data_IF_889476980897
#
_entry.id   IF_889476980897
#
_cell.length_a   1.000
_cell.length_b   1.000
_cell.length_c   1.000
_cell.angle_alpha   90.00
_cell.angle_beta   90.00
_cell.angle_gamma   90.00
#
_symmetry.space_group_name_H-M   'P 1'
#
loop_
_entity.id
_entity.type
_entity.pdbx_description
1 polymer ?
#
# COMPACT_ATOMS: atom_id res chain seq x y z
N UNK A 1 11.21 22.29 14.50
CA UNK A 1 10.08 21.89 15.03
C UNK A 1 8.68 21.42 14.86
N UNK A 2 7.92 22.38 14.25
CA UNK A 2 6.56 21.98 13.64
C UNK A 2 6.05 21.45 12.32
N UNK A 3 7.23 21.03 11.97
CA UNK A 3 7.07 20.19 10.90
C UNK A 3 7.26 18.34 11.27
N UNK A 4 7.83 18.42 11.98
CA UNK A 4 7.63 17.33 12.70
C UNK A 4 6.69 16.89 13.61
N UNK A 5 6.13 17.50 14.25
CA UNK A 5 4.65 17.30 15.07
C UNK A 5 3.89 17.02 14.10
N UNK A 6 3.16 17.79 12.96
CA UNK A 6 2.53 17.35 12.09
C UNK A 6 2.47 16.25 10.71
N UNK A 7 3.51 16.04 10.85
CA UNK A 7 3.74 14.35 10.22
C UNK A 7 3.32 13.14 11.40
N UNK A 8 3.79 13.25 12.76
CA UNK A 8 3.71 12.32 13.30
C UNK A 8 2.27 12.05 14.02
N UNK A 9 1.67 13.34 14.10
CA UNK A 9 0.19 13.29 14.00
C UNK A 9 -0.38 12.70 12.82
N UNK A 10 -0.06 12.81 11.71
CA UNK A 10 -0.54 12.09 10.17
C UNK A 10 -0.49 10.83 10.33
N UNK A 11 0.43 10.34 10.54
CA UNK A 11 0.98 8.79 11.06
C UNK A 11 0.01 8.48 12.16
N UNK A 12 0.17 8.71 13.32
CA UNK A 12 -0.74 8.67 14.43
C UNK A 12 -2.22 8.14 13.70
N UNK A 13 -2.74 9.10 12.96
CA UNK A 13 -4.23 9.38 12.95
C UNK A 13 -4.46 8.40 11.67
N UNK A 14 -3.41 8.10 10.67
CA UNK A 14 -3.35 6.84 9.74
C UNK A 14 -3.38 5.34 9.81
N UNK A 15 -2.64 5.36 11.11
CA UNK A 15 -2.45 4.17 12.08
C UNK A 15 -3.99 3.66 13.23
N UNK A 16 -4.09 4.84 13.85
CA UNK A 16 -5.81 5.31 14.17
C UNK A 16 -6.86 4.38 13.29
N UNK A 17 -6.84 4.92 12.31
CA UNK A 17 -7.90 5.08 10.91
C UNK A 17 -7.35 3.57 10.47
N UNK A 18 -6.64 2.97 10.34
CA UNK A 18 -6.42 1.89 9.59
C UNK A 18 -7.35 0.66 9.84
N UNK A 19 -7.95 0.00 10.49
CA UNK A 19 -8.86 -0.54 10.52
C UNK A 19 -10.22 -0.73 9.46
N UNK A 20 -10.86 0.72 8.97
CA UNK A 20 -11.31 1.16 8.13
C UNK A 20 -10.98 0.58 6.56
N UNK A 21 -10.09 0.08 6.49
CA UNK A 21 -9.40 -0.33 5.17
C UNK A 21 -8.75 -1.87 5.74
N UNK A 22 -8.00 -1.74 6.07
CA UNK A 22 -6.66 -3.35 6.30
C UNK A 22 -7.25 -3.76 7.94
N UNK A 23 -8.00 -4.84 7.55
CA UNK A 23 -8.78 -5.63 8.59
C UNK A 23 -7.84 -6.55 9.30
N UNK A 24 -6.44 -6.00 9.35
CA UNK A 24 -5.60 -6.64 10.65
C UNK A 24 -4.93 -5.77 11.79
N UNK A 25 -4.08 -6.04 12.59
CA UNK A 25 -3.57 -5.46 13.44
C UNK A 25 -2.24 -4.78 13.20
N UNK A 26 -2.32 -3.58 12.83
CA UNK A 26 -1.04 -2.48 12.10
C UNK A 26 0.07 -2.80 13.40
N UNK A 27 0.09 -3.20 14.18
CA UNK A 27 1.40 -3.25 15.10
C UNK A 27 1.88 -4.75 15.07
N UNK A 28 1.08 -5.77 13.99
CA UNK A 28 1.15 -7.07 14.16
C UNK A 28 1.74 -7.23 12.38
N UNK A 29 1.84 -6.49 11.90
CA UNK A 29 2.45 -6.16 10.49
C UNK A 29 3.06 -5.38 9.47
N UNK A 30 3.84 -5.59 8.42
CA UNK A 30 4.80 -4.61 8.21
C UNK A 30 4.33 -4.40 6.77
N UNK A 31 4.38 -3.15 6.19
CA UNK A 31 3.95 -2.74 5.26
C UNK A 31 5.69 -2.92 4.14
N UNK A 32 5.53 -3.42 3.04
CA UNK A 32 7.00 -2.66 2.31
C UNK A 32 6.12 -2.13 0.79
N UNK A 33 6.86 -1.13 0.69
CA UNK A 33 6.44 -0.20 -0.94
C UNK A 33 7.90 -0.36 -1.64
N UNK A 34 8.38 -0.95 -2.32
CA UNK A 34 9.26 -1.63 -3.09
C UNK A 34 9.58 -1.45 -4.97
N UNK A 35 9.96 0.04 -4.97
CA UNK A 35 9.84 0.59 -6.33
C UNK A 35 10.89 -0.48 -7.64
N UNK A 36 10.39 -0.52 -8.34
CA UNK A 36 11.09 -1.43 -9.41
C UNK A 36 10.74 -0.64 -10.67
N UNK A 37 11.99 -1.11 -11.62
CA UNK A 37 12.09 -0.28 -12.70
C UNK A 37 10.72 -0.11 -13.75
N UNK A 38 9.95 -1.09 -13.50
CA UNK A 38 8.68 -1.00 -14.36
C UNK A 38 7.00 -0.96 -13.62
N UNK A 39 7.92 -0.42 -12.83
CA UNK A 39 6.45 -0.37 -11.50
C UNK A 39 7.04 -0.28 -9.87
N UNK A 40 6.45 -1.69 -9.41
CA UNK A 40 6.45 -1.76 -7.64
C UNK A 40 5.94 -3.04 -7.43
N UNK A 41 6.31 -3.20 -6.46
CA UNK A 41 5.54 -4.33 -4.88
C UNK A 41 5.00 -3.53 -3.85
N UNK A 42 4.23 -3.99 -3.87
CA UNK A 42 3.31 -3.69 -2.49
C UNK A 42 3.41 -5.36 -1.88
N UNK A 43 4.04 -5.33 -0.65
CA UNK A 43 3.91 -6.66 0.06
C UNK A 43 3.29 -6.44 1.44
N UNK A 44 2.62 -6.84 2.23
CA UNK A 44 2.26 -6.75 3.75
C UNK A 44 2.56 -8.22 4.34
N UNK A 45 3.57 -8.00 5.34
CA UNK A 45 3.71 -9.44 6.26
C UNK A 45 3.41 -9.31 7.43
N UNK A 46 3.38 -10.65 8.16
CA UNK A 46 3.00 -10.64 9.41
C UNK A 46 4.60 -10.85 9.95
N UNK A 47 4.66 -10.12 11.44
CA UNK A 47 6.19 -9.98 12.47
C UNK A 47 5.66 -11.41 12.89
N UNK A 48 5.05 -11.91 13.04
CA UNK A 48 5.18 -13.61 13.18
C UNK A 48 4.87 -14.59 12.68
N UNK A 49 5.48 -15.22 11.84
CA UNK A 49 5.10 -15.98 10.56
C UNK A 49 3.97 -17.60 10.97
N UNK A 50 3.76 -17.43 12.42
CA UNK A 50 3.01 -18.07 12.97
C UNK A 50 1.53 -17.57 13.04
N UNK A 51 1.22 -16.09 13.17
CA UNK A 51 0.05 -15.47 13.18
C UNK A 51 -0.73 -15.98 12.15
N UNK A 52 -1.84 -16.99 11.97
CA UNK A 52 -2.27 -17.90 11.01
C UNK A 52 -3.41 -16.76 10.66
N UNK A 53 -4.20 -15.64 11.94
CA UNK A 53 -5.17 -14.84 11.75
C UNK A 53 -4.39 -13.98 10.81
N UNK A 54 -4.21 -13.09 11.41
CA UNK A 54 -2.81 -11.66 10.59
C UNK A 54 -2.85 -12.15 9.17
N UNK A 55 -1.97 -13.23 8.98
CA UNK A 55 -1.42 -13.71 7.71
C UNK A 55 -3.07 -13.69 6.97
N UNK A 56 -4.19 -14.57 7.12
CA UNK A 56 -5.28 -15.27 6.39
C UNK A 56 -6.15 -13.49 5.91
N UNK A 57 -5.92 -12.57 7.40
CA UNK A 57 -6.47 -11.20 6.44
C UNK A 57 -5.71 -10.50 5.46
N UNK A 58 -4.60 -10.49 5.56
CA UNK A 58 -3.08 -10.14 5.03
C UNK A 58 -3.65 -10.35 3.48
N UNK A 59 -3.89 -11.56 3.41
CA UNK A 59 -4.28 -12.45 2.10
C UNK A 59 -5.65 -11.86 1.56
N UNK A 60 -6.48 -12.14 2.56
CA UNK A 60 -8.18 -11.50 1.82
C UNK A 60 -7.92 -9.75 1.27
N UNK A 61 -7.33 -9.20 2.17
CA UNK A 61 -7.44 -7.98 1.83
C UNK A 61 -6.57 -7.54 0.55
N UNK A 62 -5.28 -8.04 0.47
CA UNK A 62 -4.64 -7.95 -0.93
C UNK A 62 -5.14 -8.72 -2.00
N UNK A 63 -5.95 -10.12 -2.27
CA UNK A 63 -6.77 -10.30 -3.21
C UNK A 63 -7.88 -9.58 -3.48
N UNK A 64 -8.46 -8.72 -2.75
CA UNK A 64 -9.84 -7.95 -2.61
C UNK A 64 -8.91 -6.73 -3.19
N UNK A 65 -7.98 -5.73 -2.75
CA UNK A 65 -7.04 -4.41 -3.29
C UNK A 65 -6.78 -5.17 -4.86
N UNK A 66 -5.98 -6.42 -5.49
CA UNK A 66 -5.84 -6.53 -6.67
C UNK A 66 -6.99 -6.61 -7.58
N UNK A 67 -8.67 -6.50 -7.00
CA UNK A 67 -9.41 -6.61 -8.13
C UNK A 67 -10.09 -5.14 -7.96
N UNK A 68 -9.33 -4.47 -7.02
CA UNK A 68 -9.70 -2.67 -7.22
C UNK A 68 -8.70 -2.18 -8.27
N UNK A 69 -7.50 -2.24 -7.56
CA UNK A 69 -6.37 -1.69 -8.60
C UNK A 69 -6.42 -2.03 -9.53
N UNK A 70 -6.36 -3.26 -10.09
CA UNK A 70 -6.75 -3.83 -11.73
C UNK A 70 -7.79 -2.87 -12.40
N UNK A 71 -8.60 -2.48 -11.76
CA UNK A 71 -9.50 -1.42 -12.50
C UNK A 71 -9.29 0.24 -12.75
N UNK A 72 -8.27 0.41 -11.99
CA UNK A 72 -7.74 1.34 -11.40
C UNK A 72 -8.58 2.55 -10.47
N UNK A 73 -9.29 1.92 -9.57
CA UNK A 73 -10.06 2.25 -8.53
C UNK A 73 -9.07 2.05 -7.08
N UNK A 74 -9.04 3.11 -6.99
CA UNK A 74 -7.77 3.64 -5.55
C UNK A 74 -8.92 4.19 -4.39
N UNK A 75 -10.09 4.11 -4.28
CA UNK A 75 -11.26 4.33 -3.30
C UNK A 75 -10.68 4.37 -1.97
N UNK A 76 -9.75 2.76 -1.54
CA UNK A 76 -9.66 2.39 -0.29
C UNK A 76 -8.49 3.05 0.32
N UNK A 77 -7.25 3.74 -0.51
CA UNK A 77 -6.16 4.26 -0.43
C UNK A 77 -7.27 5.67 -0.23
N UNK A 78 -7.74 5.82 -1.24
CA UNK A 78 -8.18 7.47 -0.85
C UNK A 78 -9.12 7.93 0.60
N UNK A 79 -9.87 6.85 0.82
CA UNK A 79 -10.57 6.57 2.32
C UNK A 79 -9.59 6.90 3.47
N UNK A 80 -8.60 6.12 3.18
CA UNK A 80 -7.86 6.26 4.93
C UNK A 80 -6.76 7.53 4.65
N UNK A 81 -5.61 7.56 3.28
CA UNK A 81 -5.16 8.87 3.51
C UNK A 81 -5.55 10.21 2.80
N UNK A 82 -6.69 10.11 2.30
CA UNK A 82 -7.08 11.34 1.34
C UNK A 82 -7.09 11.24 -0.03
N UNK A 83 -8.44 11.91 -0.72
CA UNK A 83 -8.19 12.04 -2.01
C UNK A 83 -6.80 12.61 -2.41
N UNK A 84 -6.23 13.45 -2.08
CA UNK A 84 -5.00 14.08 -2.78
C UNK A 84 -4.23 13.56 -2.37
N UNK A 85 -3.84 12.34 -1.69
CA UNK A 85 -2.88 11.78 -1.37
C UNK A 85 -1.95 11.54 -2.76
N UNK A 86 -0.64 12.06 -2.94
CA UNK A 86 0.33 12.24 -4.41
C UNK A 86 0.33 10.57 -4.78
N UNK A 87 0.56 10.90 -6.41
CA UNK A 87 0.16 9.68 -7.17
C UNK A 87 -1.27 9.28 -7.31
N UNK A 88 -2.43 8.90 -6.29
CA UNK A 88 -3.68 8.71 -6.88
C UNK A 88 -4.14 9.31 -7.67
N UNK A 89 -4.14 10.70 -8.55
CA UNK A 89 -5.00 11.11 -9.40
C UNK A 89 -4.39 10.34 -10.59
N UNK A 90 -3.25 10.92 -10.51
CA UNK A 90 -2.80 9.52 -12.49
C UNK A 90 -2.82 8.38 -12.06
N UNK A 91 -2.92 7.53 -11.11
CA UNK A 91 -3.19 5.96 -11.14
C UNK A 91 -4.43 6.16 -11.09
N UNK A 92 -5.40 6.76 -10.80
CA UNK A 92 -6.84 6.60 -11.25
C UNK A 92 -7.45 6.69 -12.27
N UNK A 93 -6.67 7.55 -13.13
CA UNK A 93 -6.86 8.24 -14.72
C UNK A 93 -6.08 6.67 -15.24
N UNK A 94 -5.52 6.12 -14.87
CA UNK A 94 -4.73 4.72 -15.59
C UNK A 94 -5.22 3.46 -16.13
N UNK A 95 -6.75 3.50 -16.17
CA UNK A 95 -7.60 1.92 -16.64
C UNK A 95 -6.90 1.67 -17.81
N UNK A 96 -6.37 0.16 -17.40
CA UNK A 96 -5.69 -0.69 -18.91
C UNK A 96 -4.23 0.03 -19.48
N UNK A 97 -3.42 0.77 -18.25
CA UNK A 97 -2.67 0.96 -18.70
C UNK A 97 -1.18 0.42 -17.32
N UNK A 98 -1.59 -0.54 -16.66
CA UNK A 98 -0.74 -1.18 -15.83
C UNK A 98 -1.39 -2.89 -15.62
N UNK A 99 -1.21 -3.57 -15.19
CA UNK A 99 -1.29 -4.53 -14.64
C UNK A 99 -1.04 -4.72 -12.91
N UNK A 100 -1.77 -5.94 -12.32
CA UNK A 100 -1.49 -5.88 -10.74
C UNK A 100 -1.83 -7.14 -10.76
N UNK A 101 -0.60 -7.83 -10.30
CA UNK A 101 -0.50 -9.28 -9.95
C UNK A 101 -0.55 -9.91 -8.92
N UNK A 102 -0.94 -10.42 -8.03
CA UNK A 102 -1.60 -10.86 -6.71
C UNK A 102 -0.26 -12.30 -6.50
N UNK A 103 0.14 -12.37 -5.53
CA UNK A 103 0.91 -13.89 -4.89
C UNK A 103 0.57 -13.99 -3.52
N UNK A 104 0.63 -15.06 -3.04
CA UNK A 104 0.47 -15.55 -1.55
C UNK A 104 1.72 -15.43 -1.13
N UNK A 105 2.21 -15.48 0.16
CA UNK A 105 3.59 -15.75 0.91
C UNK A 105 3.24 -16.63 1.88
N UNK A 106 4.12 -17.16 2.24
CA UNK A 106 4.18 -18.33 3.79
C UNK A 106 3.62 -16.91 4.56
N UNK A 107 4.24 -16.13 4.60
CA UNK A 107 3.83 -15.08 6.15
C UNK A 107 3.27 -13.89 5.91
N UNK A 108 2.41 -13.48 4.22
CA UNK A 108 1.40 -12.62 3.67
C UNK A 108 0.96 -12.79 2.51
N UNK A 109 0.96 -11.75 1.56
CA UNK A 109 0.92 -11.99 0.32
C UNK A 109 1.75 -10.32 0.10
N UNK A 110 1.29 -10.54 -1.59
CA UNK A 110 2.34 -9.31 -2.21
C UNK A 110 1.54 -9.32 -3.41
N UNK A 111 1.38 -7.60 -4.01
CA UNK A 111 0.86 -7.27 -5.54
C UNK A 111 2.47 -6.48 -6.04
N UNK A 112 2.25 -7.13 -7.39
CA UNK A 112 3.05 -6.98 -8.23
C UNK A 112 2.10 -5.95 -9.36
N UNK A 113 2.98 -4.54 -8.95
CA UNK A 113 2.56 -3.15 -10.43
C UNK A 113 3.56 -3.23 -11.49
N UNK A 114 2.86 -3.76 -12.96
CA UNK A 114 3.93 -3.47 -13.89
C UNK A 114 3.20 -2.59 -15.12
N UNK A 115 3.99 -1.62 -15.73
CA UNK A 115 3.37 -0.26 -16.93
C UNK A 115 4.80 -0.38 -18.00
N UNK A 116 4.29 -0.42 -19.27
CA UNK A 116 5.36 0.38 -19.57
C UNK A 116 5.21 1.74 -20.00
N UNK A 117 4.05 2.54 -19.55
CA UNK A 117 3.86 3.98 -19.59
C UNK A 117 5.28 4.75 -18.77
N UNK A 118 5.75 5.90 -18.68
CA UNK A 118 6.58 6.25 -17.73
C UNK A 118 5.98 6.62 -16.57
N UNK A 119 4.61 7.87 -16.57
CA UNK A 119 4.40 8.39 -16.28
C UNK A 119 3.07 7.74 -15.19
N UNK A 120 2.89 6.47 -15.53
CA UNK A 120 2.23 5.61 -14.45
C UNK A 120 3.68 5.04 -13.78
N UNK A 121 4.39 4.55 -13.93
CA UNK A 121 5.64 3.96 -13.34
C UNK A 121 5.79 5.32 -12.06
N UNK A 122 6.41 6.42 -12.95
CA UNK A 122 6.44 7.52 -12.00
C UNK A 122 5.44 7.84 -11.00
N UNK A 123 4.19 7.73 -11.33
CA UNK A 123 3.03 7.88 -10.54
C UNK A 123 2.92 6.48 -8.67
N UNK A 124 3.08 5.82 -9.42
CA UNK A 124 3.24 4.56 -8.66
C UNK A 124 4.70 4.83 -7.65
N UNK A 125 5.47 5.27 -8.00
CA UNK A 125 6.54 5.40 -7.38
C UNK A 125 6.27 6.65 -6.22
N UNK A 126 6.08 7.89 -6.78
CA UNK A 126 5.17 9.04 -6.04
C UNK A 126 4.29 8.31 -5.42
N UNK A 127 3.03 7.45 -5.05
CA UNK A 127 2.23 7.19 -4.79
C UNK A 127 3.20 6.07 -3.01
N UNK A 128 4.09 5.45 -3.80
CA UNK A 128 4.56 4.28 -2.46
C UNK A 128 5.29 5.32 -1.59
N UNK A 129 6.03 6.44 -2.14
CA UNK A 129 6.66 7.26 -1.29
C UNK A 129 6.03 7.96 0.09
N UNK A 130 4.68 8.35 -0.87
CA UNK A 130 3.65 9.01 -0.03
C UNK A 130 2.94 7.88 0.99
N UNK A 131 2.99 6.11 0.73
CA UNK A 131 2.70 5.47 1.53
C UNK A 131 3.99 5.55 2.57
N UNK A 132 5.00 5.51 2.69
CA UNK A 132 6.14 5.06 3.52
C UNK A 132 5.98 6.27 4.11
N UNK A 133 5.86 7.27 3.90
CA UNK A 133 5.61 8.67 4.83
C UNK A 133 4.34 8.32 5.57
N UNK A 134 3.43 7.75 5.03
CA UNK A 134 2.19 8.12 6.22
C UNK A 134 2.06 6.76 6.68
N UNK A 135 2.56 5.75 6.52
CA UNK A 135 2.65 4.16 7.52
C UNK A 135 3.67 4.49 8.71
N UNK A 136 4.64 5.34 8.41
CA UNK A 136 6.06 5.84 9.23
C UNK A 136 6.67 4.21 9.15
N UNK A 137 6.49 3.93 10.81
CA UNK A 137 7.48 2.86 11.19
C UNK A 137 6.48 1.65 11.01
N UNK A 138 5.25 1.07 10.61
CA UNK A 138 4.62 0.59 9.98
C UNK A 138 5.19 0.06 8.38
N UNK A 139 6.10 0.48 7.86
CA UNK A 139 6.27 0.36 6.38
C UNK A 139 7.66 0.87 6.18
N UNK A 140 8.40 -0.15 5.18
CA UNK A 140 9.53 -0.16 4.62
C UNK A 140 9.66 -0.43 3.26
N UNK A 141 11.00 0.92 2.45
CA UNK A 141 11.31 0.54 0.84
C UNK A 141 12.02 -0.65 0.96
N UNK A 142 12.04 -1.48 1.75
CA UNK A 142 13.29 -3.01 1.36
C UNK A 142 13.19 -3.48 2.47
N UNK A 143 13.16 -5.05 1.89
CA UNK A 143 13.36 -6.21 2.85
C UNK A 143 14.36 -5.85 4.03
#
# INVERSE_FOLDING_TARGET
MRKDSTLMQRQEMIHSRSHMVMPFDMNKVTHYFIKTNNGGILRIKAKDPADTLQISMIRKHLSKERNLFSKADFKDPKTLHGMHMPGLKTLSGSKGKFTVDYQQLPDGAKLTFASKDAAVIDALHVWFDAQLRDHGSDAKSKE
#
